data_IF_691741470282
#
_entry.id   IF_691741470282
#
_cell.length_a   1.000
_cell.length_b   1.000
_cell.length_c   1.000
_cell.angle_alpha   90.00
_cell.angle_beta   90.00
_cell.angle_gamma   90.00
#
_symmetry.space_group_name_H-M   'P 1'
#
loop_
_entity.id
_entity.type
_entity.pdbx_description
1 polymer ?
#
# COMPACT_ATOMS: atom_id res chain seq x y z
N UNK A 1 0.09 -7.22 -18.07
CA UNK A 1 0.16 -6.29 -16.47
C UNK A 1 -0.54 -5.33 -16.97
N UNK A 2 -0.53 -4.52 -18.05
CA UNK A 2 -1.48 -2.73 -18.09
C UNK A 2 -3.03 -3.03 -17.77
N UNK A 3 -3.79 -4.31 -18.23
CA UNK A 3 -5.40 -4.82 -18.15
C UNK A 3 -5.47 -5.35 -16.40
N UNK A 4 -4.23 -5.75 -15.58
CA UNK A 4 -4.75 -5.57 -14.16
C UNK A 4 -4.21 -4.12 -13.67
N UNK A 5 -3.60 -3.32 -13.72
CA UNK A 5 -3.29 -2.36 -13.48
C UNK A 5 -4.55 -1.45 -13.45
N UNK A 6 -5.17 -1.68 -14.83
CA UNK A 6 -6.30 -0.96 -14.88
C UNK A 6 -7.22 -1.41 -14.62
N UNK A 7 -7.50 -2.77 -13.99
CA UNK A 7 -8.63 -3.44 -13.07
C UNK A 7 -8.62 -2.75 -11.91
N UNK A 8 -7.19 -3.03 -11.12
CA UNK A 8 -6.91 -2.65 -10.26
C UNK A 8 -7.06 -1.01 -9.62
N UNK A 9 -6.93 -0.23 -10.23
CA UNK A 9 -7.39 1.13 -10.50
C UNK A 9 -8.52 1.42 -10.23
N UNK A 10 -9.32 0.79 -11.39
CA UNK A 10 -10.81 0.91 -11.45
C UNK A 10 -11.50 0.21 -10.64
N UNK A 11 -10.93 -0.90 -10.04
CA UNK A 11 -11.78 -1.41 -8.51
C UNK A 11 -11.46 -0.56 -7.59
N UNK A 12 -10.24 0.04 -7.25
CA UNK A 12 -9.73 1.80 -6.21
C UNK A 12 -11.13 2.16 -6.43
N UNK A 13 -10.92 2.65 -7.75
CA UNK A 13 -12.06 4.59 -7.05
C UNK A 13 -13.77 4.00 -7.38
N UNK A 14 -14.40 2.37 -7.38
CA UNK A 14 -15.33 1.86 -7.00
C UNK A 14 -15.20 1.80 -5.80
N UNK A 15 -14.63 1.07 -4.85
CA UNK A 15 -14.32 1.03 -3.19
C UNK A 15 -14.20 2.01 -2.68
N UNK A 16 -13.42 3.41 -3.05
CA UNK A 16 -13.82 4.81 -2.52
C UNK A 16 -14.84 4.87 -2.89
N UNK A 17 -15.55 5.40 -3.94
CA UNK A 17 -16.67 5.59 -4.19
C UNK A 17 -17.97 5.17 -3.48
N UNK A 18 -18.20 3.93 -3.58
CA UNK A 18 -18.88 2.70 -2.69
C UNK A 18 -19.12 3.93 -1.27
N UNK A 19 -17.83 3.87 -0.48
CA UNK A 19 -17.33 3.73 0.71
C UNK A 19 -17.83 5.01 0.81
N UNK A 20 -17.35 6.33 -0.13
CA UNK A 20 -17.49 7.80 0.10
C UNK A 20 -19.75 7.88 0.03
N UNK A 21 -19.94 7.01 -0.98
CA UNK A 21 -21.36 7.29 -0.84
C UNK A 21 -22.52 6.69 0.25
N UNK A 22 -21.73 6.03 0.92
CA UNK A 22 -21.88 5.25 2.36
C UNK A 22 -22.00 6.24 3.95
N UNK A 23 -20.70 7.27 3.60
CA UNK A 23 -20.62 8.09 4.48
C UNK A 23 -21.51 10.06 4.06
N UNK A 24 -21.76 9.79 2.83
CA UNK A 24 -22.64 10.80 2.77
C UNK A 24 -24.23 10.95 3.14
N UNK A 25 -24.38 9.24 2.73
CA UNK A 25 -25.83 9.23 3.29
C UNK A 25 -26.20 9.15 4.84
N UNK A 26 -25.08 8.71 5.61
CA UNK A 26 -25.15 8.95 7.27
C UNK A 26 -25.26 10.32 7.78
N UNK A 27 -24.95 11.64 6.96
CA UNK A 27 -24.22 12.62 7.38
C UNK A 27 -25.44 14.05 7.11
N UNK A 28 -26.90 13.52 6.76
CA UNK A 28 -27.86 14.79 6.32
C UNK A 28 -29.18 14.67 7.10
N UNK A 29 -29.95 15.56 7.41
CA UNK A 29 -31.02 15.48 7.57
C UNK A 29 -31.93 16.18 6.58
N UNK A 30 -32.87 15.76 5.86
CA UNK A 30 -33.26 15.95 4.29
C UNK A 30 -33.81 17.21 4.95
N UNK A 31 -33.65 18.18 3.85
CA UNK A 31 -34.43 19.58 3.66
C UNK A 31 -34.34 19.77 2.21
N UNK A 32 -35.57 20.04 1.44
CA UNK A 32 -35.86 20.32 0.26
C UNK A 32 -35.45 20.95 -0.50
N UNK A 33 -34.83 20.87 -2.12
CA UNK A 33 -34.49 21.43 -3.34
C UNK A 33 -35.43 22.69 -3.52
N UNK A 34 -35.18 23.77 -3.58
CA UNK A 34 -36.35 24.80 -4.14
C UNK A 34 -35.72 25.10 -5.29
N UNK A 35 -35.84 24.54 -6.37
CA UNK A 35 -35.04 25.53 -8.00
C UNK A 35 -35.79 26.57 -8.40
N UNK A 36 -35.54 27.81 -8.48
CA UNK A 36 -36.09 28.71 -9.41
C UNK A 36 -35.40 29.38 -10.09
N UNK A 37 -35.58 29.41 -11.49
CA UNK A 37 -35.17 30.06 -12.65
C UNK A 37 -35.33 31.59 -13.12
N UNK A 38 -34.43 32.12 -13.51
CA UNK A 38 -33.86 33.62 -14.36
C UNK A 38 -34.55 33.13 -15.39
N UNK A 39 -35.25 34.48 -15.79
CA UNK A 39 -35.76 35.15 -16.83
C UNK A 39 -36.28 36.42 -16.77
N UNK A 40 -35.63 37.06 -17.79
CA UNK A 40 -36.10 38.96 -17.82
C UNK A 40 -37.08 39.41 -17.60
N UNK A 41 -37.17 40.85 -17.28
CA UNK A 41 -37.59 42.03 -18.06
C UNK A 41 -38.94 42.48 -18.43
N UNK A 42 -39.08 43.67 -18.10
CA UNK A 42 -39.92 45.37 -18.76
C UNK A 42 -41.88 44.74 -18.57
N UNK A 43 -42.41 45.94 -17.74
CA UNK A 43 -43.14 46.59 -17.43
C UNK A 43 -44.78 46.28 -17.04
N UNK A 44 -44.91 46.94 -16.14
CA UNK A 44 -46.81 47.76 -15.56
C UNK A 44 -47.80 47.24 -15.41
N UNK A 45 -48.39 47.18 -14.49
CA UNK A 45 -49.86 47.08 -14.36
C UNK A 45 -50.34 46.95 -13.31
N UNK A 46 -50.72 46.66 -11.96
CA UNK A 46 -51.48 47.06 -10.63
C UNK A 46 -51.78 45.54 -10.03
N UNK A 47 -51.24 45.70 -9.11
CA UNK A 47 -52.16 44.74 -8.10
C UNK A 47 -52.63 43.21 -8.27
N UNK A 48 -51.73 42.13 -7.37
CA UNK A 48 -52.24 41.47 -6.21
C UNK A 48 -50.63 40.99 -5.44
N UNK A 49 -51.25 41.01 -4.29
CA UNK A 49 -50.21 40.88 -2.89
C UNK A 49 -49.24 39.71 -3.13
N UNK A 50 -48.43 39.43 -3.70
CA UNK A 50 -47.15 38.03 -3.23
C UNK A 50 -46.39 39.29 -2.24
N UNK A 51 -46.10 38.27 -0.84
CA UNK A 51 -44.80 38.50 -0.31
C UNK A 51 -43.24 38.03 -0.29
N UNK A 52 -43.34 38.30 -1.81
CA UNK A 52 -42.27 37.71 -2.07
C UNK A 52 -40.79 38.54 -1.42
N UNK A 53 -40.41 38.49 -0.12
CA UNK A 53 -39.40 38.54 1.00
C UNK A 53 -37.91 38.64 -0.02
N UNK A 54 -37.94 40.51 -0.22
CA UNK A 54 -36.65 40.45 -0.89
C UNK A 54 -35.40 40.18 0.04
N UNK A 55 -34.76 38.97 -0.40
CA UNK A 55 -33.43 38.48 0.13
C UNK A 55 -32.98 39.67 0.89
N UNK A 56 -32.98 40.14 1.69
CA UNK A 56 -31.50 41.74 2.00
C UNK A 56 -30.02 41.60 1.36
N UNK A 57 -29.54 42.14 0.74
CA UNK A 57 -27.62 41.67 0.59
C UNK A 57 -26.99 41.44 1.71
N UNK A 58 -27.43 41.32 2.62
CA UNK A 58 -26.71 41.25 3.96
C UNK A 58 -26.49 39.49 4.26
N UNK A 59 -28.23 39.48 4.20
CA UNK A 59 -29.04 37.87 3.57
C UNK A 59 -27.71 36.75 2.71
N UNK A 60 -27.84 37.16 1.44
CA UNK A 60 -27.09 36.54 0.27
C UNK A 60 -25.66 36.43 0.48
N UNK A 61 -25.09 37.87 1.51
CA UNK A 61 -23.72 37.58 1.95
C UNK A 61 -23.45 36.50 2.85
N UNK A 62 -24.21 36.27 3.33
CA UNK A 62 -24.01 35.07 4.89
C UNK A 62 -24.33 33.93 4.41
N UNK A 63 -25.21 33.37 3.05
CA UNK A 63 -25.66 32.51 2.63
C UNK A 63 -24.27 32.02 1.56
N UNK A 64 -23.87 33.38 0.32
CA UNK A 64 -22.72 32.56 0.16
C UNK A 64 -21.72 32.48 1.10
N UNK A 65 -21.24 33.20 2.46
CA UNK A 65 -20.04 32.16 3.37
C UNK A 65 -20.70 30.50 3.57
N UNK A 66 -21.38 30.64 4.05
CA UNK A 66 -22.41 29.69 4.18
C UNK A 66 -21.80 28.26 3.88
N UNK A 67 -22.36 28.88 2.01
CA UNK A 67 -21.80 28.06 1.06
C UNK A 67 -19.96 27.07 1.04
N UNK A 68 -19.91 28.74 0.89
CA UNK A 68 -18.00 28.33 0.59
C UNK A 68 -17.75 27.92 1.88
N UNK A 69 -17.88 27.70 2.85
CA UNK A 69 -17.49 26.89 4.31
C UNK A 69 -17.94 25.49 4.13
N UNK A 70 -19.25 25.40 3.61
CA UNK A 70 -19.80 23.93 3.32
C UNK A 70 -18.78 23.06 2.82
N UNK A 71 -18.85 23.88 1.20
CA UNK A 71 -17.73 23.28 0.37
C UNK A 71 -16.54 22.71 0.71
N UNK A 72 -16.29 23.80 1.77
CA UNK A 72 -14.25 23.95 2.05
C UNK A 72 -14.40 22.81 3.03
N UNK A 73 -15.32 22.33 4.00
CA UNK A 73 -15.45 21.25 4.78
C UNK A 73 -16.06 20.45 4.15
N UNK A 74 -16.85 19.62 2.65
CA UNK A 74 -16.65 18.28 2.13
C UNK A 74 -15.83 18.40 1.48
N UNK A 75 -14.61 19.29 0.71
CA UNK A 75 -13.71 18.77 -0.22
C UNK A 75 -12.84 18.45 1.31
N UNK A 76 -12.59 18.76 3.01
CA UNK A 76 -11.73 17.71 3.69
C UNK A 76 -12.28 16.76 4.14
N UNK A 77 -13.72 16.63 4.32
CA UNK A 77 -13.86 15.12 4.41
C UNK A 77 -13.70 14.08 3.31
N UNK A 78 -14.00 14.76 1.84
CA UNK A 78 -13.95 13.73 1.17
C UNK A 78 -11.93 13.77 1.06
N UNK A 79 -11.35 14.22 1.14
CA UNK A 79 -9.80 14.13 1.03
C UNK A 79 -9.75 13.37 2.97
N UNK A 80 -10.14 13.41 3.44
CA UNK A 80 -9.73 12.58 4.58
C UNK A 80 -10.43 11.11 4.29
N UNK A 81 -12.04 10.97 4.13
CA UNK A 81 -11.86 9.79 3.58
C UNK A 81 -11.38 9.36 2.55
N UNK A 82 -10.76 9.90 1.74
CA UNK A 82 -9.59 9.36 0.59
C UNK A 82 -8.91 8.47 1.23
N UNK A 83 -7.98 9.28 2.43
CA UNK A 83 -6.85 8.73 3.09
C UNK A 83 -7.16 8.06 3.68
N UNK A 84 -8.07 7.86 5.03
CA UNK A 84 -8.45 6.75 5.62
C UNK A 84 -8.90 5.72 4.99
N UNK A 85 -9.75 5.68 3.69
CA UNK A 85 -9.65 4.21 3.30
C UNK A 85 -8.78 3.90 1.85
N UNK A 86 -7.76 4.84 1.57
CA UNK A 86 -7.06 4.40 1.08
C UNK A 86 -6.35 2.99 0.95
N UNK A 87 -6.53 2.17 0.22
CA UNK A 87 -5.37 0.65 0.37
C UNK A 87 -4.52 0.68 1.38
N UNK A 88 -3.58 1.55 1.30
CA UNK A 88 -2.31 1.84 1.85
C UNK A 88 -2.69 1.79 3.66
N UNK A 89 -3.63 2.85 3.82
CA UNK A 89 -3.88 2.95 5.29
C UNK A 89 -4.42 1.57 5.84
N UNK A 90 -5.79 0.77 4.80
CA UNK A 90 -6.16 -0.27 5.43
C UNK A 90 -4.89 -1.35 5.49
N UNK A 91 -4.09 -1.37 4.64
CA UNK A 91 -2.97 -2.72 4.67
C UNK A 91 -2.11 -2.36 5.91
N UNK A 92 -1.62 -0.84 5.98
CA UNK A 92 -1.10 -0.90 7.18
C UNK A 92 -1.99 -1.05 8.46
N UNK A 93 -2.73 -0.71 8.68
CA UNK A 93 -3.78 -1.22 9.69
C UNK A 93 -3.72 -2.76 10.00
N UNK A 94 -3.93 -3.12 9.17
CA UNK A 94 -4.12 -4.42 8.96
C UNK A 94 -2.55 -5.41 9.47
N UNK A 95 -1.73 -5.10 8.92
CA UNK A 95 -0.57 -5.30 9.02
C UNK A 95 0.21 -4.81 10.72
N UNK A 96 -0.29 -3.77 11.04
CA UNK A 96 0.16 -3.33 12.17
C UNK A 96 -1.20 -4.13 13.70
N UNK A 97 -1.93 -4.43 13.69
CA UNK A 97 -2.90 -5.43 14.17
C UNK A 97 -2.37 -6.62 14.53
N UNK A 98 -1.97 -7.23 12.90
CA UNK A 98 -1.46 -8.38 13.13
C UNK A 98 -0.06 -8.91 13.66
N UNK A 99 0.82 -7.73 13.95
CA UNK A 99 2.00 -7.50 14.42
C UNK A 99 1.93 -7.11 15.85
N UNK A 100 0.67 -6.13 16.32
CA UNK A 100 0.49 -6.17 17.61
C UNK A 100 0.23 -7.41 18.25
N UNK A 101 -1.03 -8.58 17.76
CA UNK A 101 -1.23 -9.89 18.58
C UNK A 101 -0.06 -10.46 18.46
N UNK A 102 0.99 -10.78 18.34
CA UNK A 102 2.25 -11.13 18.22
C UNK A 102 3.53 -10.31 18.97
N UNK A 103 3.29 -9.51 20.09
CA UNK A 103 4.29 -8.97 20.84
C UNK A 103 5.24 -7.94 19.80
N UNK A 104 5.18 -8.10 18.57
CA UNK A 104 5.97 -7.33 17.86
C UNK A 104 5.74 -5.87 16.79
N UNK A 105 6.27 -4.77 16.33
CA UNK A 105 6.33 -3.65 15.57
C UNK A 105 7.41 -3.40 14.26
N UNK A 106 6.48 -2.92 14.07
CA UNK A 106 7.37 -2.93 12.72
C UNK A 106 8.69 -1.81 12.66
N UNK A 107 9.77 -2.58 11.60
CA UNK A 107 10.97 -1.71 11.59
C UNK A 107 11.13 -1.58 10.14
N UNK A 108 10.94 -0.04 9.65
CA UNK A 108 11.07 0.35 8.42
C UNK A 108 12.08 0.23 7.85
N UNK A 109 12.39 0.18 6.85
CA UNK A 109 12.97 -0.03 5.77
C UNK A 109 13.08 0.76 5.01
N UNK A 110 14.21 1.16 4.87
CA UNK A 110 14.42 2.54 3.33
C UNK A 110 13.81 2.12 1.84
N UNK A 111 13.18 2.24 1.17
CA UNK A 111 12.77 2.24 0.08
C UNK A 111 13.60 2.78 -1.36
N UNK A 112 14.86 2.27 -1.18
CA UNK A 112 15.49 1.99 -2.04
C UNK A 112 16.22 0.58 -3.14
N UNK A 113 15.21 0.22 -3.29
CA UNK A 113 15.62 -1.04 -3.86
C UNK A 113 16.20 -2.26 -3.31
N UNK A 114 16.90 -2.24 -2.38
CA UNK A 114 17.66 -2.95 -1.38
C UNK A 114 16.49 -3.39 -0.19
N UNK A 115 15.35 -3.12 -0.48
CA UNK A 115 14.18 -3.49 0.90
C UNK A 115 14.47 -4.86 1.64
N UNK A 116 14.22 -5.82 0.68
CA UNK A 116 14.17 -7.10 0.60
C UNK A 116 15.54 -7.60 1.35
N UNK A 117 16.76 -7.57 1.17
CA UNK A 117 18.15 -7.77 1.68
C UNK A 117 18.35 -6.47 2.89
N UNK A 118 17.85 -5.59 2.61
CA UNK A 118 18.07 -4.93 4.34
C UNK A 118 17.09 -5.57 5.48
N UNK A 119 16.00 -5.75 4.88
CA UNK A 119 15.08 -6.27 5.91
C UNK A 119 15.57 -7.90 6.89
N UNK A 120 15.87 -8.57 5.56
CA UNK A 120 16.52 -10.31 6.16
C UNK A 120 17.87 -9.93 6.54
N UNK A 121 18.33 -8.86 6.46
CA UNK A 121 19.79 -8.76 7.18
C UNK A 121 19.72 -8.24 8.76
N UNK A 122 18.91 -7.35 8.50
CA UNK A 122 18.16 -6.83 9.96
C UNK A 122 18.21 -7.62 10.54
N UNK A 123 17.10 -8.87 10.52
CA UNK A 123 16.61 -9.75 10.71
C UNK A 123 17.35 -10.69 11.72
N UNK A 124 18.53 -11.30 10.79
CA UNK A 124 19.69 -12.03 11.16
C UNK A 124 20.94 -11.59 11.82
N UNK A 125 20.73 -10.18 11.87
CA UNK A 125 21.35 -9.00 13.34
C UNK A 125 20.44 -9.41 14.69
N UNK A 126 19.37 -9.04 14.27
CA UNK A 126 18.33 -9.31 15.84
C UNK A 126 18.44 -10.88 16.04
N UNK A 127 18.36 -11.84 15.01
CA UNK A 127 19.26 -13.82 15.71
C UNK A 127 20.14 -13.50 15.79
N UNK A 128 21.16 -12.65 16.33
CA UNK A 128 22.55 -13.13 16.57
C UNK A 128 23.38 -13.38 15.37
N UNK A 129 22.95 -13.52 14.20
CA UNK A 129 23.96 -14.14 12.77
C UNK A 129 24.66 -13.35 12.15
N UNK A 130 25.53 -12.80 12.86
CA UNK A 130 26.59 -11.76 11.97
C UNK A 130 27.73 -12.59 11.26
N UNK A 131 27.71 -12.29 10.07
CA UNK A 131 28.28 -10.96 9.30
C UNK A 131 27.54 -10.37 8.01
N UNK A 132 26.35 -11.24 7.99
CA UNK A 132 25.61 -10.91 6.65
C UNK A 132 25.18 -9.28 5.94
N UNK A 133 25.71 -8.65 5.40
CA UNK A 133 25.88 -7.44 5.32
C UNK A 133 25.19 -7.38 3.74
N UNK A 134 24.15 -6.53 3.14
CA UNK A 134 23.48 -6.38 1.63
C UNK A 134 23.83 -6.82 0.80
N UNK A 135 25.41 -6.32 0.98
CA UNK A 135 26.50 -6.66 -0.46
C UNK A 135 26.88 -8.41 -0.17
N UNK A 136 26.74 -9.18 0.53
CA UNK A 136 27.08 -10.29 0.90
C UNK A 136 25.93 -11.22 0.57
N UNK A 137 24.50 -10.88 1.20
CA UNK A 137 23.05 -11.36 0.84
C UNK A 137 23.06 -11.61 -0.76
N UNK A 138 22.99 -10.42 -1.33
CA UNK A 138 23.53 -10.51 -2.73
C UNK A 138 24.17 -11.33 -3.63
N UNK A 139 25.19 -10.89 -3.54
CA UNK A 139 26.46 -12.15 -3.63
C UNK A 139 26.07 -13.83 -3.95
N UNK A 140 25.57 -13.85 -2.52
CA UNK A 140 25.18 -15.46 -2.05
C UNK A 140 23.87 -15.71 -2.96
N UNK A 141 23.12 -14.90 -3.28
CA UNK A 141 21.86 -15.15 -3.71
C UNK A 141 21.95 -15.55 -5.11
N UNK A 142 22.78 -14.22 -5.53
CA UNK A 142 23.28 -14.57 -7.34
C UNK A 142 24.00 -15.91 -7.85
N UNK A 143 24.62 -16.10 -6.49
CA UNK A 143 26.05 -17.53 -7.00
C UNK A 143 24.73 -18.25 -6.97
N UNK A 144 23.90 -18.47 -5.81
CA UNK A 144 22.99 -19.83 -5.99
C UNK A 144 21.84 -19.88 -6.84
N UNK A 145 21.48 -18.70 -7.26
CA UNK A 145 20.78 -18.67 -8.91
C UNK A 145 21.88 -19.72 -9.75
N UNK A 146 22.44 -18.71 -10.14
CA UNK A 146 23.32 -19.82 -11.10
C UNK A 146 23.82 -20.89 -10.54
N UNK A 147 24.21 -21.54 -9.80
CA UNK A 147 24.57 -23.01 -9.60
C UNK A 147 23.36 -23.48 -9.42
N UNK A 148 22.29 -23.57 -9.41
CA UNK A 148 20.30 -24.03 -9.44
C UNK A 148 19.78 -23.35 -10.53
N UNK A 149 20.60 -23.44 -12.04
CA UNK A 149 19.97 -22.59 -12.67
C UNK A 149 18.69 -23.03 -13.35
N UNK A 150 18.33 -24.47 -13.45
CA UNK A 150 17.24 -25.45 -13.74
C UNK A 150 15.96 -25.29 -12.79
N UNK A 151 16.49 -24.96 -11.84
CA UNK A 151 15.85 -24.81 -10.91
C UNK A 151 14.41 -23.83 -10.35
N UNK A 152 15.54 -22.27 -10.93
CA UNK A 152 14.54 -21.22 -10.98
C UNK A 152 14.29 -20.31 -12.33
N UNK A 153 15.14 -21.21 -13.34
CA UNK A 153 14.49 -20.61 -14.76
C UNK A 153 12.92 -20.48 -14.98
N UNK A 154 12.48 -22.00 -14.63
CA UNK A 154 11.02 -21.86 -15.01
C UNK A 154 10.33 -20.70 -14.07
N UNK A 155 10.46 -20.38 -13.63
CA UNK A 155 9.95 -18.72 -13.05
C UNK A 155 9.94 -17.73 -13.48
N UNK A 156 11.16 -17.64 -14.49
CA UNK A 156 11.25 -16.15 -14.89
C UNK A 156 11.44 -15.99 -16.58
N UNK A 157 10.33 -14.92 -16.55
CA UNK A 157 9.77 -14.88 -17.69
C UNK A 157 10.21 -13.12 -18.54
N UNK A 158 10.21 -12.67 -19.45
CA UNK A 158 10.33 -11.71 -19.88
C UNK A 158 8.64 -11.01 -20.21
N UNK A 159 8.67 -10.01 -19.26
CA UNK A 159 7.43 -9.24 -19.27
C UNK A 159 7.08 -9.38 -20.51
N UNK A 160 7.78 -8.83 -21.29
CA UNK A 160 6.86 -8.28 -22.62
C UNK A 160 6.71 -9.58 -24.02
N UNK A 161 7.43 -10.87 -23.89
CA UNK A 161 6.98 -11.86 -24.23
C UNK A 161 6.13 -13.28 -23.90
N UNK A 162 6.32 -12.96 -22.71
CA UNK A 162 6.40 -14.24 -21.67
C UNK A 162 6.79 -15.86 -21.94
N UNK A 163 8.03 -15.42 -22.72
CA UNK A 163 8.77 -16.75 -23.13
C UNK A 163 10.05 -16.72 -21.93
N UNK A 164 10.48 -17.56 -22.00
CA UNK A 164 11.53 -18.38 -20.86
C UNK A 164 12.97 -17.32 -20.93
N UNK A 165 13.33 -16.86 -19.82
CA UNK A 165 14.50 -16.66 -19.88
C UNK A 165 15.79 -17.33 -20.97
N UNK A 166 16.01 -16.74 -22.26
CA UNK A 166 17.75 -17.23 -22.08
C UNK A 166 18.47 -17.34 -21.43
N UNK A 167 19.29 -18.36 -21.78
CA UNK A 167 20.50 -18.14 -20.47
C UNK A 167 21.54 -17.47 -20.55
N UNK A 168 21.61 -16.02 -21.53
CA UNK A 168 22.11 -15.14 -21.84
C UNK A 168 21.46 -13.80 -20.81
N UNK A 169 19.83 -14.10 -20.96
CA UNK A 169 18.81 -12.97 -19.71
C UNK A 169 19.29 -13.72 -18.21
N UNK A 170 19.04 -14.46 -18.32
CA UNK A 170 19.20 -15.04 -16.81
C UNK A 170 20.51 -14.76 -16.21
N UNK A 171 21.83 -15.13 -16.97
CA UNK A 171 22.93 -14.43 -16.36
C UNK A 171 22.95 -13.11 -16.39
N UNK A 172 22.27 -12.05 -16.96
CA UNK A 172 22.17 -10.47 -16.96
C UNK A 172 21.17 -10.87 -15.46
N UNK A 173 20.29 -11.31 -15.41
CA UNK A 173 19.59 -11.33 -14.02
C UNK A 173 20.10 -11.73 -12.86
N UNK A 174 20.71 -12.66 -12.70
CA UNK A 174 22.19 -12.93 -11.90
C UNK A 174 22.97 -12.24 -11.52
N UNK A 175 23.63 -11.03 -12.71
CA UNK A 175 23.96 -10.23 -12.30
C UNK A 175 23.25 -8.88 -11.51
N UNK A 176 22.45 -8.50 -12.40
CA UNK A 176 21.46 -7.54 -11.63
C UNK A 176 21.14 -8.15 -9.96
N UNK A 177 21.08 -8.98 -9.76
CA UNK A 177 20.09 -9.39 -8.35
C UNK A 177 21.80 -8.59 -7.69
N UNK A 178 23.22 -9.35 -7.81
CA UNK A 178 24.40 -9.11 -7.45
C UNK A 178 24.96 -7.95 -7.06
N UNK A 179 24.59 -6.88 -7.89
CA UNK A 179 25.24 -5.79 -8.87
C UNK A 179 24.30 -5.01 -8.28
N UNK A 180 23.68 -4.76 -8.53
CA UNK A 180 22.12 -3.59 -8.60
C UNK A 180 21.30 -3.02 -7.25
N UNK A 181 20.34 -2.12 -7.19
CA UNK A 181 18.94 -2.26 -6.51
C UNK A 181 18.45 -2.86 -7.26
N UNK A 182 17.98 -4.32 -8.38
CA UNK A 182 17.10 -4.75 -9.03
C UNK A 182 16.07 -4.77 -7.67
N UNK A 183 14.76 -5.42 -7.47
CA UNK A 183 14.21 -5.26 -6.86
C UNK A 183 13.63 -6.93 -6.15
N UNK A 184 13.90 -7.16 -5.14
CA UNK A 184 13.99 -8.79 -4.82
C UNK A 184 12.38 -9.02 -4.73
N UNK A 185 12.15 -10.77 -4.85
CA UNK A 185 10.75 -10.88 -4.96
C UNK A 185 10.91 -12.45 -4.42
N UNK A 186 10.19 -13.65 -4.85
CA UNK A 186 9.61 -15.02 -4.15
C UNK A 186 10.88 -15.64 -4.49
N UNK A 187 11.56 -15.48 -5.66
CA UNK A 187 12.46 -16.07 -6.09
C UNK A 187 13.67 -16.06 -5.12
N UNK A 188 14.25 -14.59 -5.01
CA UNK A 188 14.91 -14.05 -4.18
C UNK A 188 14.92 -14.57 -2.40
N UNK A 189 13.97 -14.59 -2.34
CA UNK A 189 13.23 -14.80 -1.02
C UNK A 189 13.37 -16.70 -0.75
N UNK A 190 12.87 -17.15 -1.70
CA UNK A 190 13.46 -18.83 -1.95
C UNK A 190 14.90 -18.91 -1.68
N UNK A 191 16.04 -18.54 -2.48
CA UNK A 191 17.24 -18.76 -2.45
C UNK A 191 17.94 -17.94 -0.85
N UNK A 192 17.70 -17.28 -0.32
CA UNK A 192 17.49 -17.01 0.60
C UNK A 192 17.55 -17.50 1.74
N UNK A 193 16.37 -18.19 1.81
CA UNK A 193 16.46 -19.62 2.69
C UNK A 193 16.65 -20.22 2.32
N UNK A 194 17.06 -20.98 1.63
CA UNK A 194 18.13 -22.34 0.90
C UNK A 194 19.68 -21.88 1.53
N UNK A 195 19.64 -20.43 1.45
CA UNK A 195 20.95 -20.19 1.71
C UNK A 195 21.58 -20.36 3.06
N UNK A 196 20.83 -19.29 3.57
CA UNK A 196 20.43 -19.28 5.12
C UNK A 196 20.26 -20.39 5.97
N UNK A 197 19.38 -21.46 5.20
CA UNK A 197 19.01 -22.58 6.07
C UNK A 197 18.26 -21.92 7.45
N UNK A 198 17.50 -21.09 7.06
CA UNK A 198 16.91 -20.53 7.58
C UNK A 198 14.99 -20.38 6.92
N UNK A 199 14.08 -20.52 7.70
CA UNK A 199 12.70 -20.54 7.46
C UNK A 199 12.55 -18.80 7.79
N UNK A 200 12.02 -18.79 6.28
CA UNK A 200 11.39 -16.93 6.36
C UNK A 200 10.04 -16.83 6.09
N UNK A 201 9.69 -16.19 7.78
CA UNK A 201 7.92 -15.69 7.48
C UNK A 201 7.71 -14.40 6.88
N UNK A 202 6.85 -14.57 6.02
CA UNK A 202 6.55 -12.95 5.32
C UNK A 202 4.63 -12.51 6.00
N UNK A 203 4.27 -11.61 6.77
CA UNK A 203 3.56 -11.44 7.26
C UNK A 203 2.52 -9.87 5.67
N UNK A 204 1.60 -10.11 5.57
CA UNK A 204 0.84 -9.36 4.74
C UNK A 204 -0.83 -8.94 5.17
N UNK A 205 -0.91 -8.03 4.72
CA UNK A 205 -2.35 -7.42 5.21
C UNK A 205 -3.80 -8.29 4.72
N UNK A 206 -3.07 -9.05 3.88
CA UNK A 206 -4.74 -9.96 3.17
C UNK A 206 -3.86 -11.68 3.61
N UNK A 207 -5.00 -12.51 3.80
CA UNK A 207 -5.01 -13.98 3.86
C UNK A 207 -4.00 -13.83 4.88
N UNK A 208 -3.40 -15.69 5.24
CA UNK A 208 -2.70 -15.91 6.11
C UNK A 208 -0.89 -15.45 5.92
N UNK A 209 -0.16 -15.70 6.89
CA UNK A 209 1.57 -15.77 6.83
C UNK A 209 1.72 -16.40 5.83
N UNK A 210 2.54 -16.51 5.04
CA UNK A 210 3.24 -17.43 4.41
C UNK A 210 4.64 -17.63 5.03
N UNK A 211 5.31 -19.32 5.48
CA UNK A 211 6.03 -19.48 5.45
C UNK A 211 7.32 -20.01 3.93
N UNK A 212 8.92 -20.11 4.31
CA UNK A 212 9.59 -20.35 3.07
C UNK A 212 9.90 -20.98 3.44
N UNK A 213 11.09 -22.17 3.15
CA UNK A 213 12.04 -22.59 3.86
C UNK A 213 11.20 -23.51 5.02
N UNK A 214 10.08 -24.19 4.54
CA UNK A 214 9.47 -24.96 6.02
C UNK A 214 10.27 -26.40 6.37
N UNK A 215 11.25 -26.65 5.65
CA UNK A 215 12.35 -27.85 5.58
C UNK A 215 13.37 -27.00 6.73
N UNK A 216 13.57 -25.81 6.70
CA UNK A 216 14.39 -25.24 8.19
C UNK A 216 13.67 -25.07 9.35
N UNK A 217 12.07 -25.36 9.76
CA UNK A 217 11.47 -25.10 10.75
C UNK A 217 12.51 -25.15 12.09
N UNK A 218 13.12 -26.04 12.28
CA UNK A 218 14.20 -26.47 13.77
C UNK A 218 15.16 -25.32 13.96
N UNK A 219 15.30 -24.32 12.90
CA UNK A 219 16.13 -23.02 12.69
C UNK A 219 15.79 -21.88 13.12
N UNK A 220 16.47 -20.97 13.28
CA UNK A 220 15.60 -19.26 13.93
C UNK A 220 15.24 -19.02 12.94
N UNK A 221 13.68 -18.43 12.69
CA UNK A 221 13.02 -17.99 12.17
C UNK A 221 13.50 -16.32 11.57
N UNK A 222 13.08 -15.89 10.52
CA UNK A 222 13.94 -14.46 9.40
C UNK A 222 11.65 -13.93 9.77
N UNK A 223 11.44 -13.01 10.10
CA UNK A 223 10.54 -12.34 10.09
C UNK A 223 10.29 -11.38 9.26
N UNK A 224 9.01 -10.96 8.04
CA UNK A 224 9.40 -10.16 7.45
C UNK A 224 7.74 -9.52 7.45
N UNK A 225 7.43 -8.13 6.97
CA UNK A 225 6.07 -7.74 6.41
C UNK A 225 6.37 -7.37 5.04
N UNK A 226 4.99 -7.55 4.39
CA UNK A 226 5.08 -7.06 2.67
C UNK A 226 3.69 -6.57 2.75
N UNK A 227 4.25 -5.22 1.96
CA UNK A 227 3.47 -4.01 2.12
C UNK A 227 3.52 -3.95 0.49
N UNK A 228 2.40 -4.19 -0.28
CA UNK A 228 1.47 -4.23 -1.91
C UNK A 228 1.64 -2.40 -1.97
N UNK A 229 0.96 -1.76 -1.25
CA UNK A 229 0.52 -0.79 -1.23
C UNK A 229 1.14 0.73 -0.37
N UNK A 230 2.18 0.52 0.19
CA UNK A 230 2.75 1.40 0.96
C UNK A 230 3.70 2.40 0.21
N UNK A 231 3.99 2.23 -0.78
CA UNK A 231 4.45 2.99 -1.87
C UNK A 231 4.21 3.21 -3.09
N UNK A 232 3.93 4.20 -4.03
CA UNK A 232 3.55 4.44 -4.87
C UNK A 232 4.62 3.99 -6.30
N UNK A 233 5.70 3.59 -5.82
CA UNK A 233 6.77 2.41 -7.15
C UNK A 233 6.34 1.11 -7.11
N UNK A 234 5.61 0.81 -6.03
CA UNK A 234 4.91 -0.74 -5.43
C UNK A 234 5.25 -1.34 -4.76
N UNK A 235 5.43 -2.95 -4.12
CA UNK A 235 5.80 -3.48 -3.49
C UNK A 235 6.88 -3.23 -2.57
N UNK A 236 6.81 -3.41 -1.39
CA UNK A 236 7.87 -2.86 0.00
C UNK A 236 8.08 -4.12 0.87
N UNK A 237 9.76 -4.13 1.43
CA UNK A 237 9.76 -5.14 2.48
C UNK A 237 10.22 -4.16 3.90
N UNK A 238 9.13 -4.56 4.72
CA UNK A 238 9.90 -4.25 6.12
C UNK A 238 10.15 -5.60 6.74
N UNK A 239 11.37 -5.17 8.12
CA UNK A 239 11.14 -6.10 8.89
C UNK A 239 10.64 -5.69 10.30
N UNK A 240 10.72 -6.60 11.49
CA UNK A 240 10.04 -6.58 12.58
C UNK A 240 11.02 -6.77 13.63
N UNK A 241 10.53 -5.80 15.00
CA UNK A 241 11.40 -6.17 15.84
C UNK A 241 10.19 -6.59 17.17
N UNK A 242 11.01 -6.87 18.26
CA UNK A 242 10.27 -7.00 19.46
C UNK A 242 9.91 -5.59 19.77
N UNK A 243 8.54 -5.79 20.70
CA UNK A 243 7.98 -4.39 21.49
C UNK A 243 8.99 -4.73 22.76
N UNK A 244 9.69 -3.48 23.07
CA UNK A 244 10.48 -4.27 24.55
C UNK A 244 9.12 -3.83 25.66
N UNK A 245 8.84 -4.70 26.31
CA UNK A 245 7.98 -4.78 27.74
C UNK A 245 8.75 -3.63 28.81
N UNK A 246 8.43 -2.49 28.43
CA UNK A 246 9.03 -1.93 29.78
C UNK A 246 9.16 -2.55 30.96
N UNK A 247 10.10 -3.13 31.77
CA UNK A 247 9.67 -4.03 32.75
C UNK A 247 9.23 -2.88 34.22
N UNK A 248 7.71 -2.61 33.95
CA UNK A 248 7.22 -0.93 35.16
C UNK A 248 5.76 -1.93 35.93
N UNK A 249 6.13 -2.94 36.59
CA UNK A 249 5.21 -3.28 37.71
C UNK A 249 5.56 -3.86 38.54
#
# INVERSE_FOLDING_TARGET
MRMESDLDTRHEEELINFKLSQVTLTGLPSSETVINSDHDDDKDGKADVEIVQRISKAQRRRDKKALAERERSERIIEQETLNVFGKRTLEAEAIEKILCERDLKLYEIPSDGHCLYNAVAHQLKLLGDMPHGLQDLRTKTASHLRANMNDFLPFLSNPDSDELFSSEQYEKYCNDVANTSAWGGAIELQVLSQVLKCPIEVIQATGVPYIIGSEFEHSRKVTLTYHRHMYKLGAHYNSVSKIAKDEDS
#
